data_IF_851910423130
#
_entry.id   IF_851910423130
#
_cell.length_a   1.000
_cell.length_b   1.000
_cell.length_c   1.000
_cell.angle_alpha   90.00
_cell.angle_beta   90.00
_cell.angle_gamma   90.00
#
_symmetry.space_group_name_H-M   'P 1'
#
loop_
_entity.id
_entity.type
_entity.pdbx_description
1 polymer ?
#
# COMPACT_ATOMS: atom_id res chain seq x y z
N UNK A 1 -2.80 24.58 -7.29
CA UNK A 1 -1.31 24.14 -6.49
C UNK A 1 -1.48 22.81 -7.24
N UNK A 2 -0.02 22.35 -7.01
CA UNK A 2 0.19 21.59 -7.74
C UNK A 2 0.30 20.32 -6.51
N UNK A 3 0.38 19.31 -6.39
CA UNK A 3 0.50 18.06 -5.22
C UNK A 3 1.83 17.78 -5.55
N UNK A 4 2.55 17.83 -6.85
CA UNK A 4 3.74 17.31 -6.67
C UNK A 4 4.69 18.56 -6.22
N UNK A 5 4.33 19.50 -6.00
CA UNK A 5 4.96 20.86 -5.36
C UNK A 5 5.03 21.00 -3.55
N UNK A 6 4.54 19.80 -3.25
CA UNK A 6 4.47 19.90 -2.02
C UNK A 6 5.49 18.99 -1.08
N UNK A 7 6.18 19.70 -0.26
CA UNK A 7 7.37 18.68 1.02
C UNK A 7 6.94 17.43 0.90
N UNK A 8 8.24 16.06 1.18
CA UNK A 8 7.95 15.25 1.33
C UNK A 8 7.27 15.01 2.85
N UNK A 9 7.76 15.70 3.36
CA UNK A 9 6.75 15.04 5.11
C UNK A 9 5.30 15.40 4.85
N UNK A 10 4.75 16.66 4.14
CA UNK A 10 3.48 16.57 3.78
C UNK A 10 2.88 15.38 3.18
N UNK A 11 3.53 15.23 2.49
CA UNK A 11 3.11 13.66 1.08
C UNK A 11 3.20 12.92 2.42
N UNK A 12 3.68 12.42 3.43
CA UNK A 12 3.80 11.59 4.20
C UNK A 12 2.73 11.58 5.30
N UNK A 13 2.58 13.05 5.75
CA UNK A 13 1.52 12.86 6.68
C UNK A 13 0.26 12.69 5.76
N UNK A 14 -0.27 12.87 4.46
CA UNK A 14 -1.00 12.25 3.62
C UNK A 14 -0.79 11.04 3.84
N UNK A 15 0.00 10.35 3.64
CA UNK A 15 -0.02 8.49 2.77
C UNK A 15 -0.02 8.21 4.29
N UNK A 16 -0.21 8.67 5.98
CA UNK A 16 -0.61 8.16 7.21
C UNK A 16 -1.93 8.49 7.19
N UNK A 17 -3.19 9.22 6.55
CA UNK A 17 -4.11 9.12 6.28
C UNK A 17 -5.15 8.04 5.71
N UNK A 18 -3.74 7.36 4.47
CA UNK A 18 -4.70 5.87 3.98
C UNK A 18 -4.18 4.97 3.87
N UNK A 19 -5.64 3.86 3.79
CA UNK A 19 -4.72 2.55 3.72
C UNK A 19 -3.99 2.31 2.78
N UNK A 20 -3.15 0.95 2.52
CA UNK A 20 -2.25 0.58 1.84
C UNK A 20 -2.86 0.69 0.34
N UNK A 21 -3.88 0.18 0.06
CA UNK A 21 -4.35 0.13 -1.22
C UNK A 21 -4.87 1.62 -1.48
N UNK A 22 -5.71 1.96 -1.07
CA UNK A 22 -5.80 3.53 -1.30
C UNK A 22 -4.62 4.38 -1.86
N UNK A 23 -3.39 4.00 -0.84
CA UNK A 23 -2.21 4.76 -1.29
C UNK A 23 -1.40 4.15 -2.90
N UNK A 24 -1.65 2.90 -2.89
CA UNK A 24 -1.04 2.52 -4.06
C UNK A 24 -2.05 2.95 -5.01
N UNK A 25 -3.58 2.51 -4.90
CA UNK A 25 -4.51 3.33 -6.15
C UNK A 25 -3.85 4.58 -6.89
N UNK A 26 -3.86 5.76 -5.54
CA UNK A 26 -3.68 7.00 -5.71
C UNK A 26 -2.05 7.20 -6.34
N UNK A 27 -1.26 6.96 -5.40
CA UNK A 27 0.27 7.33 -6.20
C UNK A 27 1.19 6.35 -6.93
N UNK A 28 1.30 5.04 -6.81
CA UNK A 28 1.45 4.15 -7.88
C UNK A 28 1.70 4.97 -9.18
N UNK A 29 2.66 4.74 -9.92
CA UNK A 29 2.76 5.35 -11.54
C UNK A 29 2.22 6.51 -11.77
N UNK A 30 1.87 7.39 -10.30
CA UNK A 30 1.58 8.92 -11.29
C UNK A 30 2.83 9.51 -11.83
N UNK A 31 4.24 9.81 -10.92
CA UNK A 31 5.23 10.06 -11.54
C UNK A 31 6.66 9.16 -10.94
N UNK A 32 8.06 9.61 -11.15
CA UNK A 32 8.88 8.78 -10.62
C UNK A 32 9.13 9.46 -9.13
N UNK A 33 8.73 10.72 -8.44
CA UNK A 33 8.86 11.47 -7.70
C UNK A 33 7.97 10.51 -6.61
N UNK A 34 6.67 10.38 -6.71
CA UNK A 34 5.96 9.85 -5.81
C UNK A 34 6.07 8.12 -5.74
N UNK A 35 6.44 7.37 -6.84
CA UNK A 35 6.77 6.04 -6.94
C UNK A 35 7.84 5.84 -6.19
N UNK A 36 9.20 6.82 -6.16
CA UNK A 36 9.98 6.86 -4.97
C UNK A 36 9.75 7.27 -3.19
N UNK A 37 9.05 8.33 -3.27
CA UNK A 37 8.23 8.47 -1.88
C UNK A 37 7.51 7.47 -1.55
N UNK A 38 6.52 6.94 -2.55
CA UNK A 38 5.59 5.40 -2.01
C UNK A 38 6.37 4.17 -1.88
N UNK A 39 8.00 3.92 -2.38
CA UNK A 39 8.62 2.81 -2.11
C UNK A 39 9.62 3.06 -0.91
N UNK A 40 10.16 4.15 -0.29
CA UNK A 40 10.55 4.49 0.92
C UNK A 40 9.69 4.28 2.05
N UNK A 41 8.41 4.67 1.95
CA UNK A 41 7.11 4.70 2.94
C UNK A 41 7.35 3.32 2.79
N UNK A 42 7.05 2.47 1.89
CA UNK A 42 6.93 0.78 2.52
C UNK A 42 8.04 0.28 2.98
N UNK A 43 9.22 0.97 2.84
CA UNK A 43 10.47 0.47 3.85
C UNK A 43 10.63 0.80 5.47
N UNK A 44 9.88 1.73 5.51
CA UNK A 44 9.75 1.81 6.95
C UNK A 44 8.10 1.66 7.90
N UNK A 45 6.95 1.65 7.13
CA UNK A 45 5.76 1.36 7.52
C UNK A 45 5.74 -0.30 7.11
N UNK A 46 4.49 -0.50 7.85
CA UNK A 46 3.64 -1.75 7.40
C UNK A 46 2.97 -2.02 6.39
N UNK A 47 2.43 -2.62 5.31
CA UNK A 47 1.35 -2.35 4.48
C UNK A 47 0.36 -3.00 5.05
N UNK A 48 -1.14 -1.96 5.48
CA UNK A 48 -1.98 -2.56 6.25
C UNK A 48 -3.24 -2.64 5.10
N UNK A 49 -3.57 -4.06 5.31
CA UNK A 49 -4.57 -4.72 4.89
C UNK A 49 -5.56 -5.01 5.82
N UNK A 50 -6.05 -4.46 7.32
CA UNK A 50 -6.86 -4.95 8.03
C UNK A 50 -8.13 -4.59 7.45
N UNK A 51 -8.57 -3.76 6.89
CA UNK A 51 -9.67 -3.56 6.46
C UNK A 51 -9.91 -2.98 4.95
N UNK A 52 -9.73 -4.06 4.14
CA UNK A 52 -9.76 -4.48 2.44
C UNK A 52 -10.51 -5.23 2.29
N UNK A 53 -11.47 -5.21 1.49
CA UNK A 53 -12.19 -5.90 1.06
C UNK A 53 -11.54 -7.19 -0.09
N UNK A 54 -12.04 -8.22 0.35
CA UNK A 54 -11.21 -9.30 -0.94
C UNK A 54 -10.52 -9.27 -2.26
N UNK A 55 -12.10 -8.53 -2.82
CA UNK A 55 -11.53 -8.22 -4.24
C UNK A 55 -10.51 -7.33 -4.80
N UNK A 56 -10.30 -6.09 -3.49
CA UNK A 56 -9.29 -5.39 -3.73
C UNK A 56 -7.85 -5.88 -3.61
N UNK A 57 -7.93 -6.49 -2.50
CA UNK A 57 -6.70 -7.37 -2.08
C UNK A 57 -5.97 -8.52 -3.30
N UNK A 58 -7.00 -9.28 -4.11
CA UNK A 58 -6.71 -9.59 -4.91
C UNK A 58 -5.92 -8.71 -6.35
N UNK A 59 -6.75 -7.66 -6.34
CA UNK A 59 -6.34 -6.97 -7.08
C UNK A 59 -4.41 -6.53 -7.05
N UNK A 60 -4.72 -6.40 -5.89
CA UNK A 60 -3.27 -5.63 -5.40
C UNK A 60 -2.55 -6.48 -5.31
N UNK A 61 -2.49 -8.05 -4.68
CA UNK A 61 -1.72 -9.13 -5.20
C UNK A 61 -1.21 -8.95 -6.37
N UNK A 62 -1.70 -9.43 -7.11
CA UNK A 62 -1.72 -9.58 -8.60
C UNK A 62 -1.01 -8.17 -9.49
N UNK A 63 -1.39 -6.53 -9.10
CA UNK A 63 -0.68 -5.60 -9.84
C UNK A 63 0.27 -5.05 -9.12
N UNK A 64 0.25 -4.74 -8.08
CA UNK A 64 1.07 -4.12 -7.21
C UNK A 64 1.89 -4.52 -6.16
N UNK A 65 1.88 -5.69 -5.37
CA UNK A 65 2.51 -6.77 -4.80
C UNK A 65 3.78 -7.16 -5.62
N UNK A 66 4.15 -7.57 -6.51
CA UNK A 66 5.19 -8.04 -7.29
C UNK A 66 6.30 -7.04 -7.01
N UNK A 67 5.90 -5.58 -7.77
CA UNK A 67 6.77 -4.72 -7.82
C UNK A 67 7.28 -4.06 -6.59
N UNK A 68 6.40 -4.27 -5.61
CA UNK A 68 6.62 -3.69 -3.91
C UNK A 68 7.20 -4.79 -2.76
N UNK A 69 7.36 -6.49 -3.60
CA UNK A 69 8.03 -7.33 -2.07
C UNK A 69 9.17 -7.14 -1.53
N UNK A 70 9.96 -6.75 -2.64
CA UNK A 70 11.38 -6.46 -2.45
C UNK A 70 11.86 -4.80 -1.35
N UNK A 71 10.42 -5.08 -1.01
CA UNK A 71 10.62 -3.70 -0.43
C UNK A 71 9.95 -3.36 0.67
N UNK A 72 9.30 -3.99 1.34
CA UNK A 72 8.20 -4.03 2.50
C UNK A 72 9.20 -5.11 3.07
N UNK A 73 8.77 -3.95 4.70
CA UNK A 73 9.47 -4.93 5.46
C UNK A 73 8.29 -5.71 6.13
N UNK A 74 7.10 -5.18 6.66
CA UNK A 74 6.18 -6.12 6.87
C UNK A 74 5.04 -5.80 6.24
N UNK A 75 4.31 -6.75 6.78
CA UNK A 75 2.37 -7.10 6.07
C UNK A 75 1.59 -7.21 7.16
N UNK A 76 0.34 -6.52 7.55
CA UNK A 76 -0.54 -7.04 8.34
C UNK A 76 -1.96 -7.16 7.64
N UNK A 77 -2.01 -8.18 8.21
CA UNK A 77 -3.14 -8.59 7.63
C UNK A 77 -4.31 -8.88 8.34
N UNK A 78 -5.64 -9.01 8.23
CA UNK A 78 -6.31 -9.20 9.12
C UNK A 78 -7.45 -10.82 8.64
N UNK A 79 -7.90 -11.79 9.74
CA UNK A 79 -8.73 -12.47 8.83
C UNK A 79 -10.03 -12.36 9.63
N UNK A 80 -11.11 -11.71 9.49
CA UNK A 80 -12.30 -11.21 9.48
C UNK A 80 -13.39 -11.19 8.54
N UNK A 81 -14.85 -11.18 8.88
CA UNK A 81 -15.44 -11.62 8.42
C UNK A 81 -16.13 -11.58 6.21
N UNK A 82 -14.93 -10.32 6.72
CA UNK A 82 -15.13 -9.49 5.13
C UNK A 82 -13.60 -10.05 4.29
N UNK A 83 -12.38 -10.67 5.16
CA UNK A 83 -11.46 -11.56 4.42
C UNK A 83 -10.87 -12.93 4.97
N UNK A 84 -11.97 -13.66 5.31
CA UNK A 84 -11.75 -14.75 6.03
C UNK A 84 -10.34 -15.81 4.95
N UNK A 85 -9.49 -15.89 6.11
CA UNK A 85 -8.40 -17.07 5.99
C UNK A 85 -7.67 -16.13 4.87
N UNK A 86 -7.19 -14.93 4.88
CA UNK A 86 -6.41 -14.18 4.39
C UNK A 86 -5.26 -14.09 4.50
N UNK A 87 -4.84 -14.54 5.62
CA UNK A 87 -3.58 -15.39 6.01
C UNK A 87 -2.60 -16.21 5.58
N UNK A 88 -3.93 -17.09 5.72
CA UNK A 88 -3.66 -18.53 5.03
C UNK A 88 -3.37 -18.65 3.70
N UNK A 89 -3.86 -17.65 2.75
CA UNK A 89 -4.15 -17.60 1.09
C UNK A 89 -2.93 -16.71 1.42
N UNK A 90 -2.38 -15.67 1.35
CA UNK A 90 -1.06 -15.16 1.59
C UNK A 90 0.11 -15.98 1.57
N UNK A 91 0.08 -17.26 2.16
CA UNK A 91 1.17 -18.00 2.65
C UNK A 91 1.30 -19.09 1.47
N UNK A 92 0.14 -19.79 0.92
CA UNK A 92 0.47 -20.37 0.04
C UNK A 92 0.46 -20.56 -1.04
#
# INVERSE_FOLDING_TARGET
MNLESLPNQLLIDIFELLDSIQLLRAFHDLNIRFNKLLFSYFELYSLNFRSVLKHDFDIICQQHLPLILNKIHSLCLCDNDETPNLSSLFLS
#
